data_IF_313536818735
#
_entry.id   IF_313536818735
#
_cell.length_a   1.000
_cell.length_b   1.000
_cell.length_c   1.000
_cell.angle_alpha   90.00
_cell.angle_beta   90.00
_cell.angle_gamma   90.00
#
_symmetry.space_group_name_H-M   'P 1'
#
loop_
_entity.id
_entity.type
_entity.pdbx_description
1 polymer ?
#
# COMPACT_ATOMS: atom_id res chain seq x y z
N UNK A 1 29.03 47.48 34.94
CA UNK A 1 28.35 46.72 33.67
C UNK A 1 26.93 45.69 33.60
N UNK A 2 26.91 45.60 35.23
CA UNK A 2 26.19 44.42 35.74
C UNK A 2 24.38 45.35 35.53
N UNK A 3 24.79 46.73 35.68
CA UNK A 3 23.30 47.42 36.00
C UNK A 3 22.61 47.98 34.56
N UNK A 4 23.78 48.37 33.47
CA UNK A 4 23.11 48.23 32.28
C UNK A 4 22.12 47.38 31.31
N UNK A 5 22.73 45.50 32.12
CA UNK A 5 22.37 44.16 31.61
C UNK A 5 21.20 44.50 32.27
N UNK A 6 20.76 44.55 33.28
CA UNK A 6 19.69 44.70 34.09
C UNK A 6 18.62 45.64 33.04
N UNK A 7 19.00 46.87 33.30
CA UNK A 7 18.22 47.91 32.79
C UNK A 7 17.58 47.72 31.10
N UNK A 8 18.33 46.35 30.35
CA UNK A 8 18.37 46.45 28.93
C UNK A 8 17.26 45.40 29.22
N UNK A 9 17.49 44.44 30.09
CA UNK A 9 16.45 43.01 30.67
C UNK A 9 15.09 43.86 30.53
N UNK A 10 14.88 45.04 31.75
CA UNK A 10 13.32 45.13 32.07
C UNK A 10 13.18 45.95 30.70
N UNK A 11 13.45 46.83 29.88
CA UNK A 11 13.03 47.45 28.57
C UNK A 11 12.58 46.46 27.70
N UNK A 12 13.23 44.78 27.72
CA UNK A 12 12.85 44.00 26.81
C UNK A 12 11.08 43.65 27.65
N UNK A 13 11.59 43.60 28.75
CA UNK A 13 10.51 42.76 29.25
C UNK A 13 9.12 43.91 29.33
N UNK A 14 9.88 45.26 29.31
CA UNK A 14 8.46 46.02 29.53
C UNK A 14 7.84 45.87 27.83
N UNK A 15 8.34 45.96 26.51
CA UNK A 15 8.33 45.76 25.18
C UNK A 15 7.73 44.19 25.31
N UNK A 16 7.65 43.20 26.29
CA UNK A 16 7.25 42.33 25.92
C UNK A 16 5.41 42.14 26.41
N UNK A 17 5.74 42.95 27.39
CA UNK A 17 4.60 42.98 28.68
C UNK A 17 3.34 44.29 27.66
N UNK A 18 4.11 45.35 26.94
CA UNK A 18 2.99 46.08 26.06
C UNK A 18 2.30 45.21 25.02
N UNK A 19 2.86 44.58 24.11
CA UNK A 19 2.89 43.41 23.10
C UNK A 19 1.51 42.18 23.70
N UNK A 20 1.75 41.55 24.99
CA UNK A 20 0.66 41.07 25.73
C UNK A 20 -0.56 41.75 26.05
N UNK A 21 -0.39 43.44 26.24
CA UNK A 21 -1.58 44.05 26.55
C UNK A 21 -2.14 44.66 25.80
N UNK A 22 -1.72 44.60 24.27
CA UNK A 22 -2.49 45.00 23.46
C UNK A 22 -2.94 43.98 22.76
N UNK A 23 -2.58 42.54 22.83
CA UNK A 23 -3.57 41.28 22.69
C UNK A 23 -4.45 40.98 23.33
N UNK A 24 -4.06 41.48 25.07
CA UNK A 24 -5.26 41.19 25.84
C UNK A 24 -6.65 42.21 25.83
N UNK A 25 -6.14 43.53 25.00
CA UNK A 25 -7.12 44.32 24.69
C UNK A 25 -7.83 44.01 23.88
N UNK A 26 -7.20 43.49 22.77
CA UNK A 26 -8.25 42.84 21.22
C UNK A 26 -8.72 41.62 21.95
N UNK A 27 -8.38 40.46 22.70
CA UNK A 27 -9.65 39.71 22.73
C UNK A 27 -10.60 40.14 23.86
N UNK A 28 -9.91 41.10 24.53
CA UNK A 28 -11.45 41.56 25.59
C UNK A 28 -12.79 42.14 24.49
N UNK A 29 -11.79 43.09 23.45
CA UNK A 29 -13.12 43.82 22.31
C UNK A 29 -13.54 42.55 21.68
N UNK A 30 -13.33 41.30 21.29
CA UNK A 30 -13.99 40.23 21.02
C UNK A 30 -15.02 39.33 21.62
N UNK A 31 -14.62 39.45 22.89
CA UNK A 31 -15.45 39.05 23.85
C UNK A 31 -16.73 39.92 24.13
N UNK A 32 -16.37 41.42 23.90
CA UNK A 32 -17.63 42.15 24.09
C UNK A 32 -18.48 42.49 22.90
N UNK A 33 -17.67 42.27 22.18
CA UNK A 33 -18.81 41.59 20.43
C UNK A 33 -19.70 40.60 20.73
N UNK A 34 -19.35 39.20 20.87
CA UNK A 34 -19.73 38.56 21.26
C UNK A 34 -20.84 38.17 22.20
N UNK A 35 -20.33 38.81 23.16
CA UNK A 35 -21.80 39.45 24.16
C UNK A 35 -22.76 40.10 24.09
N UNK A 36 -22.60 41.30 22.93
CA UNK A 36 -23.58 41.78 21.85
C UNK A 36 -24.02 40.73 21.13
N UNK A 37 -23.52 40.10 20.58
CA UNK A 37 -24.28 39.34 19.45
C UNK A 37 -25.09 37.87 20.16
N UNK A 38 -24.81 37.77 20.88
CA UNK A 38 -25.62 36.70 21.79
C UNK A 38 -26.84 37.95 22.43
N UNK A 39 -26.67 38.84 23.15
CA UNK A 39 -27.90 38.98 23.64
C UNK A 39 -29.00 39.38 22.04
N UNK A 40 -27.92 40.34 20.92
CA UNK A 40 -29.13 40.36 19.92
C UNK A 40 -29.49 39.02 19.34
N UNK A 41 -28.86 38.04 19.42
CA UNK A 41 -29.44 36.61 18.66
C UNK A 41 -30.41 35.98 19.81
N UNK A 42 -30.44 36.47 20.88
CA UNK A 42 -31.98 36.40 22.10
C UNK A 42 -32.82 36.99 21.51
N UNK A 43 -32.67 38.09 21.18
CA UNK A 43 -33.84 39.13 21.04
C UNK A 43 -34.44 38.54 19.84
N UNK A 44 -33.69 38.19 18.54
CA UNK A 44 -34.32 37.59 17.08
C UNK A 44 -34.74 36.36 17.21
N UNK A 45 -34.04 35.71 18.31
CA UNK A 45 -34.62 34.25 18.38
C UNK A 45 -35.85 34.32 19.07
N UNK A 46 -36.30 35.02 19.78
CA UNK A 46 -37.68 35.12 20.69
C UNK A 46 -38.55 35.44 19.30
N UNK A 47 -38.31 35.92 18.66
CA UNK A 47 -39.18 36.41 17.41
C UNK A 47 -39.30 35.51 16.34
N UNK A 48 -38.52 34.78 16.00
CA UNK A 48 -37.97 33.76 15.00
C UNK A 48 -38.54 32.27 15.79
N UNK A 49 -39.22 32.31 17.30
CA UNK A 49 -39.34 31.17 17.88
C UNK A 49 -40.68 31.25 17.77
N UNK A 50 -41.46 32.10 18.10
CA UNK A 50 -43.18 32.60 17.65
C UNK A 50 -43.52 32.36 16.56
N UNK A 51 -42.63 32.63 15.66
CA UNK A 51 -43.13 32.40 13.62
C UNK A 51 -42.95 30.95 13.80
N UNK A 52 -41.77 30.60 14.17
CA UNK A 52 -41.99 28.89 13.16
C UNK A 52 -42.96 27.96 14.21
N UNK A 53 -43.14 28.77 15.42
CA UNK A 53 -44.25 27.61 16.28
C UNK A 53 -45.28 27.96 15.44
N UNK A 54 -45.64 29.22 14.99
CA UNK A 54 -47.15 29.28 14.28
C UNK A 54 -47.00 28.59 13.09
N UNK A 55 -45.79 28.52 12.33
CA UNK A 55 -45.73 27.80 10.98
C UNK A 55 -45.81 26.50 11.19
N UNK A 56 -45.42 25.96 12.27
CA UNK A 56 -44.61 24.15 11.85
C UNK A 56 -45.95 23.76 12.91
N UNK A 57 -47.03 24.06 13.38
CA UNK A 57 -48.23 23.67 14.33
C UNK A 57 -49.38 23.06 12.59
N UNK A 58 -48.60 24.20 11.89
CA UNK A 58 -49.52 23.69 10.29
C UNK A 58 -49.12 22.27 10.08
N UNK A 59 -48.02 21.37 10.45
CA UNK A 59 -46.94 20.57 9.82
C UNK A 59 -47.00 19.73 10.89
N UNK A 60 -48.80 19.77 12.27
CA UNK A 60 -48.42 18.55 12.88
C UNK A 60 -48.37 16.77 13.19
N UNK A 61 -48.08 15.92 12.30
CA UNK A 61 -47.93 15.02 12.43
C UNK A 61 -46.68 14.25 12.94
N UNK A 62 -45.52 14.92 12.96
CA UNK A 62 -44.09 14.03 13.52
C UNK A 62 -43.12 15.04 13.93
N UNK A 63 -42.94 16.55 14.23
CA UNK A 63 -42.46 17.40 14.91
C UNK A 63 -43.28 18.37 16.17
N UNK A 64 -42.53 17.49 17.33
CA UNK A 64 -42.92 18.06 18.69
C UNK A 64 -41.83 19.32 19.19
N UNK A 65 -42.96 20.54 19.03
CA UNK A 65 -42.41 21.62 19.74
C UNK A 65 -41.47 21.59 20.83
N UNK A 66 -41.60 20.80 21.79
CA UNK A 66 -40.28 20.75 22.77
C UNK A 66 -38.88 20.30 21.70
N UNK A 67 -39.15 19.26 21.35
CA UNK A 67 -37.37 18.89 20.42
C UNK A 67 -36.92 19.90 19.94
N UNK A 68 -37.85 20.87 19.35
CA UNK A 68 -36.93 22.57 18.68
C UNK A 68 -36.52 23.08 19.89
N UNK A 69 -37.03 23.21 20.98
CA UNK A 69 -36.58 24.14 22.16
C UNK A 69 -35.27 23.48 22.86
N UNK A 70 -35.36 22.31 22.65
CA UNK A 70 -33.98 21.26 23.03
C UNK A 70 -32.71 21.80 22.06
N UNK A 71 -33.20 21.67 20.79
CA UNK A 71 -32.62 21.57 19.82
C UNK A 71 -31.98 23.13 19.93
N UNK A 72 -32.56 24.19 19.81
CA UNK A 72 -32.17 25.42 20.26
C UNK A 72 -31.29 25.89 21.88
N UNK A 73 -32.02 25.62 22.55
CA UNK A 73 -31.47 25.03 24.01
C UNK A 73 -29.92 24.72 23.79
N UNK A 74 -29.54 23.62 23.31
CA UNK A 74 -28.64 22.47 22.91
C UNK A 74 -27.33 23.40 22.26
N UNK A 75 -27.79 24.37 20.95
CA UNK A 75 -26.80 24.86 20.21
C UNK A 75 -26.48 26.03 21.08
N UNK A 76 -27.22 26.92 21.61
CA UNK A 76 -27.15 28.64 22.61
C UNK A 76 -26.22 27.73 23.95
N UNK A 77 -25.87 26.90 24.51
CA UNK A 77 -25.22 26.06 25.47
C UNK A 77 -23.98 25.85 25.00
N UNK A 78 -24.00 25.48 23.23
CA UNK A 78 -22.83 25.00 22.94
C UNK A 78 -22.29 25.99 21.75
N UNK A 79 -22.63 27.47 21.99
CA UNK A 79 -22.05 28.24 21.19
C UNK A 79 -20.48 28.62 21.35
N UNK A 80 -20.31 28.22 21.98
CA UNK A 80 -18.56 28.35 22.57
C UNK A 80 -17.70 26.80 22.04
N UNK A 81 -18.22 26.40 21.89
CA UNK A 81 -17.85 24.82 21.08
C UNK A 81 -18.16 24.96 19.60
N UNK A 82 -18.98 25.98 19.14
CA UNK A 82 -19.20 26.32 17.43
C UNK A 82 -18.17 27.24 17.08
N UNK A 83 -17.84 28.51 17.73
CA UNK A 83 -16.91 29.48 17.53
C UNK A 83 -15.71 28.86 17.44
N UNK A 84 -15.33 27.54 18.08
CA UNK A 84 -13.69 27.15 18.65
C UNK A 84 -14.05 26.25 17.44
N UNK A 85 -14.63 25.76 16.86
CA UNK A 85 -14.92 24.93 15.33
C UNK A 85 -14.70 26.29 14.33
N UNK A 86 -15.07 26.87 14.48
CA UNK A 86 -15.56 27.93 13.23
C UNK A 86 -13.83 28.71 12.90
N UNK A 87 -13.09 28.82 14.45
CA UNK A 87 -11.88 28.97 14.12
C UNK A 87 -11.07 28.01 13.79
N UNK A 88 -11.26 26.85 14.16
CA UNK A 88 -10.47 25.83 13.48
C UNK A 88 -10.72 25.54 12.15
N UNK A 89 -11.82 25.64 11.66
CA UNK A 89 -12.22 26.07 10.09
C UNK A 89 -11.08 26.97 8.99
N UNK A 90 -11.12 28.46 9.98
CA UNK A 90 -10.34 29.45 9.13
C UNK A 90 -8.68 29.13 9.32
N UNK A 91 -8.45 28.36 10.48
CA UNK A 91 -6.77 27.07 10.13
C UNK A 91 -7.05 25.99 9.25
N UNK A 92 -7.97 25.45 8.87
CA UNK A 92 -8.44 24.79 7.56
C UNK A 92 -8.13 25.52 6.50
N UNK A 93 -8.62 26.19 6.16
CA UNK A 93 -9.20 27.28 4.98
C UNK A 93 -7.32 27.97 4.59
N UNK A 94 -6.44 28.10 6.00
CA UNK A 94 -5.57 29.07 5.71
C UNK A 94 -4.47 27.46 5.48
N UNK A 95 -4.67 26.37 5.59
CA UNK A 95 -3.65 25.16 5.45
C UNK A 95 -4.07 24.63 4.35
N UNK A 96 -5.30 24.87 3.46
CA UNK A 96 -5.42 24.66 2.52
C UNK A 96 -4.99 25.71 1.39
N UNK A 97 -5.14 26.84 1.47
CA UNK A 97 -4.67 27.84 0.55
C UNK A 97 -2.98 27.80 0.46
N UNK A 98 -2.81 27.23 2.02
CA UNK A 98 -0.90 26.72 1.57
C UNK A 98 -0.57 25.62 0.71
N UNK A 99 -0.97 25.09 1.20
CA UNK A 99 -1.19 23.42 0.70
C UNK A 99 -1.53 23.27 -1.16
N UNK A 100 -2.68 24.22 -1.63
CA UNK A 100 -3.09 24.04 -2.28
C UNK A 100 -2.00 24.49 -3.88
N UNK A 101 -1.18 25.03 -3.73
CA UNK A 101 0.25 25.35 -4.69
C UNK A 101 1.25 24.15 -4.72
N UNK A 102 1.61 23.65 -3.42
CA UNK A 102 2.45 23.10 -3.26
C UNK A 102 2.08 21.43 -3.35
N UNK A 103 0.21 21.07 -3.42
CA UNK A 103 -0.33 19.99 -4.18
C UNK A 103 -0.24 20.42 -5.61
N UNK A 104 -0.15 21.22 -6.66
CA UNK A 104 -0.33 21.38 -7.74
C UNK A 104 0.75 20.94 -8.46
N UNK A 105 1.91 20.61 -8.36
CA UNK A 105 3.06 20.45 -9.08
C UNK A 105 3.35 19.15 -8.21
N UNK A 106 2.76 18.47 -7.21
CA UNK A 106 3.24 17.18 -6.82
C UNK A 106 2.15 16.33 -7.23
N UNK A 107 0.53 16.92 -7.75
CA UNK A 107 -0.21 15.96 -8.14
C UNK A 107 -0.02 15.61 -9.98
N UNK A 108 0.64 17.45 -10.24
CA UNK A 108 1.07 17.07 -11.69
C UNK A 108 2.24 15.88 -12.13
N UNK A 109 3.39 15.53 -10.98
CA UNK A 109 4.23 14.82 -11.16
C UNK A 109 3.87 13.63 -11.06
N UNK A 110 2.84 13.30 -9.75
CA UNK A 110 2.15 12.21 -9.88
C UNK A 110 1.49 11.45 -10.98
N UNK A 111 0.60 12.50 -11.81
CA UNK A 111 0.04 12.06 -12.88
C UNK A 111 0.52 11.85 -14.41
N UNK A 112 1.70 12.58 -13.91
CA UNK A 112 3.14 12.34 -15.20
C UNK A 112 3.70 10.87 -15.09
N UNK A 113 3.67 10.57 -13.96
CA UNK A 113 4.31 8.99 -12.92
C UNK A 113 3.25 8.13 -13.69
N UNK A 114 1.91 8.37 -13.43
CA UNK A 114 1.18 7.53 -13.26
C UNK A 114 0.66 7.23 -15.04
N UNK A 115 1.02 8.29 -15.43
CA UNK A 115 0.62 7.90 -17.10
C UNK A 115 1.70 7.02 -18.03
N UNK A 116 3.43 7.64 -17.29
CA UNK A 116 4.25 6.63 -17.39
C UNK A 116 4.44 5.23 -17.73
N UNK A 117 3.93 4.96 -15.80
CA UNK A 117 3.51 3.86 -15.73
C UNK A 117 2.98 2.56 -16.68
N UNK A 118 1.28 3.22 -16.89
CA UNK A 118 0.19 2.72 -17.79
C UNK A 118 1.38 2.98 -19.20
N UNK A 119 1.73 4.04 -19.83
CA UNK A 119 2.67 3.19 -21.00
C UNK A 119 3.31 2.35 -21.19
N UNK A 120 4.16 1.98 -20.40
CA UNK A 120 4.98 0.84 -19.55
C UNK A 120 4.53 -0.35 -19.71
N UNK A 121 2.95 -0.36 -19.26
CA UNK A 121 2.19 -1.58 -19.26
C UNK A 121 2.12 -1.67 -18.12
N UNK A 122 2.74 -1.33 -16.73
CA UNK A 122 2.61 -1.47 -15.30
C UNK A 122 1.26 -2.25 -14.66
N UNK A 123 0.30 -1.43 -15.02
CA UNK A 123 -0.98 -1.58 -14.92
C UNK A 123 -1.66 -2.73 -15.15
N UNK A 124 -1.34 -3.37 -17.02
CA UNK A 124 -1.78 -3.80 -17.50
C UNK A 124 -1.04 -5.94 -16.82
N UNK A 125 -0.09 -5.83 -16.94
CA UNK A 125 1.05 -6.51 -16.11
C UNK A 125 0.63 -6.64 -14.52
N UNK A 126 -0.04 -6.02 -13.64
CA UNK A 126 -0.30 -6.18 -12.71
C UNK A 126 -1.73 -6.79 -12.75
N UNK A 127 -2.54 -6.62 -13.42
CA UNK A 127 -3.56 -7.13 -13.37
C UNK A 127 -3.88 -8.38 -13.80
N UNK A 128 -2.57 -8.79 -15.24
CA UNK A 128 -2.23 -10.08 -15.48
C UNK A 128 -1.82 -10.69 -14.29
N UNK A 129 -1.29 -10.24 -13.53
CA UNK A 129 -0.57 -10.72 -12.63
C UNK A 129 -1.60 -11.13 -11.35
N UNK A 130 -2.57 -10.31 -11.31
CA UNK A 130 -3.19 -10.77 -10.69
C UNK A 130 -4.10 -12.13 -10.49
N UNK A 131 -4.71 -12.09 -12.21
CA UNK A 131 -5.06 -13.48 -12.44
C UNK A 131 -4.63 -14.57 -12.03
N UNK A 132 -3.32 -14.66 -12.49
CA UNK A 132 -2.67 -15.36 -11.99
C UNK A 132 -2.30 -15.88 -10.81
N UNK A 133 -1.84 -14.57 -10.12
CA UNK A 133 -2.14 -15.12 -8.15
C UNK A 133 -3.71 -15.79 -8.22
N UNK A 134 -4.65 -15.10 -8.64
CA UNK A 134 -6.18 -15.62 -8.27
C UNK A 134 -5.87 -17.07 -8.72
N UNK A 135 -5.47 -17.29 -9.96
CA UNK A 135 -5.72 -18.62 -10.24
C UNK A 135 -4.81 -19.56 -9.68
N UNK A 136 -3.48 -19.25 -8.98
CA UNK A 136 -3.11 -19.96 -8.10
C UNK A 136 -3.66 -20.67 -6.96
N UNK A 137 -4.07 -19.02 -6.25
CA UNK A 137 -4.82 -19.34 -5.27
C UNK A 137 -6.35 -20.03 -5.16
N UNK A 138 -7.04 -20.17 -5.83
CA UNK A 138 -8.14 -20.83 -5.91
C UNK A 138 -7.36 -22.47 -6.88
N UNK A 139 -6.64 -22.13 -7.43
CA UNK A 139 -6.30 -24.25 -7.92
C UNK A 139 -5.42 -24.69 -6.10
N UNK A 140 -4.96 -24.08 -5.72
CA UNK A 140 -4.34 -24.77 -4.51
C UNK A 140 -5.49 -24.49 -3.52
N UNK A 141 -5.64 -25.72 -2.76
CA UNK A 141 -6.11 -25.78 -1.18
C UNK A 141 -5.21 -25.35 -0.25
N UNK A 142 -5.95 -24.83 0.75
CA UNK A 142 -5.01 -24.44 2.06
C UNK A 142 -4.23 -25.36 2.54
N UNK A 143 -4.28 -26.86 2.32
CA UNK A 143 -2.69 -27.71 2.97
C UNK A 143 -1.71 -27.48 1.46
N UNK A 144 -2.01 -27.16 0.12
CA UNK A 144 -1.65 -27.20 -0.81
C UNK A 144 -0.56 -25.59 -0.87
N UNK A 145 -0.86 -24.70 -0.04
CA UNK A 145 -0.30 -23.55 -0.16
C UNK A 145 0.71 -23.67 1.37
N UNK A 146 0.11 -24.56 2.18
CA UNK A 146 1.38 -24.28 3.58
C UNK A 146 2.56 -25.53 3.18
N UNK A 147 2.13 -26.39 2.38
CA UNK A 147 3.20 -27.70 1.73
C UNK A 147 4.03 -26.58 0.66
N UNK A 148 3.89 -25.63 -0.26
CA UNK A 148 4.53 -24.82 -0.74
C UNK A 148 5.37 -23.94 0.11
N UNK A 149 4.61 -23.22 1.23
CA UNK A 149 5.22 -22.34 2.03
C UNK A 149 6.67 -22.98 3.02
N UNK A 150 6.31 -24.11 3.42
CA UNK A 150 7.20 -25.23 3.91
C UNK A 150 8.68 -25.31 2.70
N UNK A 151 7.88 -25.76 1.39
CA UNK A 151 9.57 -26.12 0.69
C UNK A 151 9.74 -24.64 -0.29
N UNK A 152 9.43 -23.66 0.17
CA UNK A 152 9.74 -22.71 -0.99
C UNK A 152 11.33 -22.09 -0.82
N UNK A 153 12.13 -22.51 0.08
CA UNK A 153 13.41 -22.92 -0.16
C UNK A 153 14.15 -23.49 -1.44
N UNK A 154 13.40 -25.02 -1.15
CA UNK A 154 13.86 -25.80 -1.97
C UNK A 154 14.09 -25.69 -3.53
N UNK A 155 12.69 -25.22 -3.78
CA UNK A 155 12.15 -25.05 -4.69
C UNK A 155 12.44 -23.76 -5.78
N UNK A 156 12.99 -22.95 -5.08
CA UNK A 156 13.76 -21.98 -5.16
C UNK A 156 14.94 -21.97 -5.99
N UNK A 157 15.74 -22.86 -4.56
CA UNK A 157 17.37 -23.52 -4.67
C UNK A 157 16.83 -24.42 -6.07
N UNK A 158 16.17 -25.64 -6.42
CA UNK A 158 16.39 -25.86 -7.60
C UNK A 158 16.02 -24.68 -8.87
N UNK A 159 15.16 -24.26 -8.97
CA UNK A 159 14.89 -23.13 -9.85
C UNK A 159 16.93 -22.67 -9.96
N UNK A 160 17.01 -21.78 -9.27
CA UNK A 160 18.76 -21.54 -9.44
C UNK A 160 19.35 -22.27 -9.56
N UNK A 161 19.17 -23.53 -9.14
CA UNK A 161 20.44 -24.33 -10.12
C UNK A 161 19.99 -25.14 -11.38
N UNK A 162 18.67 -25.04 -11.98
CA UNK A 162 18.02 -25.31 -13.50
C UNK A 162 18.86 -23.70 -14.45
N UNK A 163 18.30 -22.55 -13.72
CA UNK A 163 18.94 -21.47 -14.20
C UNK A 163 20.70 -21.23 -14.11
N UNK A 164 21.20 -22.38 -13.77
CA UNK A 164 23.03 -22.16 -13.67
C UNK A 164 23.06 -22.24 -15.65
N UNK A 165 24.33 -21.45 -15.86
CA UNK A 165 24.90 -21.53 -17.22
C UNK A 165 25.00 -23.20 -17.60
N UNK A 166 25.74 -23.89 -17.34
CA UNK A 166 25.77 -25.36 -17.22
C UNK A 166 24.80 -26.16 -17.91
N UNK A 167 23.21 -25.73 -16.91
CA UNK A 167 22.12 -26.67 -16.61
C UNK A 167 21.45 -26.08 -18.00
N UNK A 168 21.22 -24.82 -18.47
CA UNK A 168 20.52 -24.52 -19.41
C UNK A 168 21.16 -24.45 -20.72
N UNK A 169 22.85 -24.72 -20.72
CA UNK A 169 23.37 -25.53 -22.54
C UNK A 169 22.91 -26.09 -22.04
N UNK A 170 22.81 -27.58 -21.15
CA UNK A 170 22.56 -28.83 -21.51
C UNK A 170 21.46 -29.10 -21.84
N UNK A 171 20.17 -28.06 -21.68
CA UNK A 171 18.45 -28.09 -21.14
C UNK A 171 18.35 -27.70 -23.76
N UNK A 172 19.36 -26.86 -23.73
CA UNK A 172 19.05 -26.10 -24.97
C UNK A 172 19.67 -27.07 -25.69
N UNK A 173 20.93 -27.99 -25.54
CA UNK A 173 21.37 -28.93 -26.22
C UNK A 173 20.03 -29.91 -26.87
N UNK A 174 19.96 -30.69 -25.83
CA UNK A 174 18.66 -31.67 -25.62
C UNK A 174 17.56 -30.78 -26.23
N UNK A 175 17.04 -30.23 -26.32
CA UNK A 175 15.67 -29.61 -27.35
C UNK A 175 16.15 -29.57 -28.32
N UNK A 176 17.31 -28.65 -28.77
CA UNK A 176 17.64 -28.85 -30.15
C UNK A 176 18.06 -30.30 -30.89
N UNK A 177 18.47 -30.96 -29.60
CA UNK A 177 18.45 -32.81 -30.42
C UNK A 177 17.25 -33.13 -30.74
N UNK A 178 15.99 -32.83 -30.20
CA UNK A 178 14.82 -32.95 -29.88
C UNK A 178 14.19 -32.90 -31.03
N UNK A 179 13.86 -31.20 -31.74
CA UNK A 179 13.48 -31.05 -32.58
C UNK A 179 14.04 -31.59 -33.92
N UNK A 180 15.37 -32.13 -33.74
CA UNK A 180 16.13 -32.32 -35.08
C UNK A 180 16.08 -33.69 -35.78
N UNK A 181 15.45 -34.46 -34.43
CA UNK A 181 15.18 -36.13 -34.78
C UNK A 181 13.95 -36.70 -35.15
N UNK A 182 14.06 -36.76 -36.59
CA UNK A 182 12.52 -37.59 -37.66
C UNK A 182 12.66 -38.64 -36.95
N UNK A 183 11.44 -38.86 -35.89
CA UNK A 183 11.23 -39.75 -34.77
C UNK A 183 10.61 -40.75 -36.17
N UNK A 184 10.44 -40.96 -37.25
CA UNK A 184 9.79 -41.61 -37.81
C UNK A 184 11.14 -42.58 -38.08
N UNK A 185 11.21 -43.54 -37.87
CA UNK A 185 12.27 -44.88 -37.61
C UNK A 185 11.26 -45.74 -38.58
N UNK A 186 11.30 -45.34 -40.04
CA UNK A 186 10.51 -45.92 -41.15
C UNK A 186 11.15 -47.58 -41.90
N UNK A 187 12.49 -47.73 -41.33
CA UNK A 187 13.02 -48.77 -41.24
C UNK A 187 12.76 -50.04 -40.61
N UNK A 188 12.57 -50.90 -40.55
CA UNK A 188 12.67 -52.19 -39.97
C UNK A 188 14.21 -52.95 -39.06
N UNK A 189 14.95 -51.91 -38.58
CA UNK A 189 16.30 -52.44 -37.66
C UNK A 189 16.73 -53.99 -38.03
N UNK A 190 17.56 -54.25 -38.13
CA UNK A 190 17.74 -55.97 -38.05
C UNK A 190 18.17 -56.32 -36.79
N UNK A 191 18.37 -57.10 -36.48
CA UNK A 191 19.15 -57.75 -35.70
C UNK A 191 20.76 -57.68 -35.57
N UNK A 192 21.02 -58.02 -36.55
CA UNK A 192 22.31 -57.46 -36.74
C UNK A 192 23.00 -56.30 -37.10
N UNK A 193 21.89 -55.52 -37.16
CA UNK A 193 22.32 -54.05 -37.43
C UNK A 193 22.24 -53.58 -36.51
N UNK A 194 21.60 -53.97 -35.10
CA UNK A 194 21.72 -53.43 -34.33
C UNK A 194 22.57 -53.92 -32.99
N UNK A 195 23.08 -55.05 -33.40
CA UNK A 195 24.21 -55.59 -32.56
C UNK A 195 25.73 -54.69 -33.26
N UNK A 196 25.57 -54.28 -34.59
CA UNK A 196 26.55 -53.32 -35.04
C UNK A 196 26.57 -52.19 -34.73
N UNK A 197 25.37 -51.35 -34.26
CA UNK A 197 25.49 -50.39 -33.83
C UNK A 197 26.01 -50.45 -32.74
N UNK A 198 25.26 -51.30 -31.82
CA UNK A 198 26.24 -51.40 -30.72
C UNK A 198 27.53 -51.46 -30.02
N UNK A 199 28.47 -51.81 -31.21
CA UNK A 199 29.85 -51.60 -31.28
C UNK A 199 30.14 -49.88 -31.85
N UNK A 200 29.41 -48.85 -32.07
CA UNK A 200 29.54 -47.91 -32.83
C UNK A 200 30.49 -47.12 -32.10
N UNK A 201 31.62 -46.17 -31.68
CA UNK A 201 32.12 -45.54 -30.88
C UNK A 201 31.16 -44.57 -30.03
N UNK A 202 30.57 -44.10 -30.91
CA UNK A 202 29.28 -43.67 -29.96
C UNK A 202 28.77 -44.27 -28.77
N UNK A 203 28.00 -44.96 -29.35
CA UNK A 203 27.26 -46.10 -28.62
C UNK A 203 27.81 -46.65 -27.39
N UNK A 204 29.52 -46.68 -27.14
CA UNK A 204 30.38 -47.13 -26.24
C UNK A 204 30.60 -45.84 -25.71
N UNK A 205 31.17 -44.97 -25.42
CA UNK A 205 30.60 -43.49 -24.96
C UNK A 205 29.88 -43.52 -24.35
N UNK A 206 28.44 -43.92 -24.77
CA UNK A 206 27.10 -43.63 -24.26
C UNK A 206 26.90 -44.51 -23.18
N UNK A 207 27.42 -45.36 -23.03
CA UNK A 207 26.94 -46.77 -22.28
C UNK A 207 28.13 -46.53 -21.03
N UNK A 208 29.48 -46.31 -21.83
CA UNK A 208 30.52 -45.78 -20.88
C UNK A 208 30.21 -44.85 -19.35
N UNK A 209 29.29 -43.68 -20.40
CA UNK A 209 28.88 -42.84 -19.78
C UNK A 209 27.61 -43.05 -18.46
N UNK A 210 26.93 -44.14 -18.94
CA UNK A 210 25.48 -44.69 -18.28
C UNK A 210 26.24 -45.16 -16.64
N UNK A 211 27.20 -46.16 -17.49
CA UNK A 211 27.76 -46.92 -16.24
C UNK A 211 28.36 -45.82 -15.51
N UNK A 212 29.19 -44.99 -15.71
CA UNK A 212 29.68 -43.86 -14.68
C UNK A 212 28.69 -43.47 -13.74
N UNK A 213 27.72 -42.92 -14.74
CA UNK A 213 26.45 -42.41 -14.17
C UNK A 213 25.98 -42.75 -12.87
N UNK A 214 25.59 -43.58 -13.40
CA UNK A 214 25.07 -45.18 -12.11
C UNK A 214 25.68 -45.04 -11.17
N UNK A 215 27.06 -45.12 -11.38
CA UNK A 215 27.92 -45.26 -10.27
C UNK A 215 28.38 -44.37 -9.17
N UNK A 216 28.26 -43.03 -9.95
CA UNK A 216 28.39 -41.74 -9.29
C UNK A 216 26.67 -41.29 -7.95
N UNK A 217 25.84 -41.68 -8.62
CA UNK A 217 24.43 -42.09 -8.09
C UNK A 217 24.21 -42.77 -6.66
N UNK A 218 24.91 -44.52 -7.46
CA UNK A 218 25.18 -44.86 -6.22
C UNK A 218 26.28 -44.04 -4.96
N UNK A 219 27.18 -43.86 -5.42
CA UNK A 219 27.87 -43.51 -4.67
C UNK A 219 27.45 -41.54 -3.88
N UNK A 220 26.54 -41.07 -4.10
CA UNK A 220 25.45 -39.85 -3.68
C UNK A 220 24.60 -40.40 -2.66
N UNK A 221 23.62 -41.47 -3.18
CA UNK A 221 22.87 -41.91 -2.27
C UNK A 221 23.66 -42.73 -0.99
N UNK A 222 24.72 -43.73 -0.85
CA UNK A 222 25.79 -43.62 0.40
C UNK A 222 25.99 -42.96 1.10
N UNK A 223 26.86 -41.70 0.42
CA UNK A 223 26.81 -40.36 1.38
C UNK A 223 25.77 -39.80 2.26
N UNK A 224 24.59 -40.13 1.64
CA UNK A 224 23.05 -39.67 2.62
C UNK A 224 23.15 -40.35 3.61
N UNK A 225 23.16 -42.13 3.60
CA UNK A 225 23.25 -42.77 4.78
C UNK A 225 23.83 -42.62 5.47
N UNK A 226 25.27 -42.13 5.08
CA UNK A 226 25.99 -42.18 6.45
C UNK A 226 25.87 -40.91 7.17
N UNK A 227 25.14 -39.84 7.11
CA UNK A 227 25.57 -38.65 7.49
C UNK A 227 23.85 -38.02 8.38
N UNK A 228 23.01 -39.61 8.45
CA UNK A 228 22.06 -39.44 8.85
C UNK A 228 22.26 -40.50 10.67
N UNK A 229 23.55 -41.15 10.30
CA UNK A 229 23.09 -42.34 11.67
C UNK A 229 24.90 -41.25 12.31
N UNK A 230 24.61 -39.67 12.53
CA UNK A 230 25.60 -39.53 13.93
C UNK A 230 24.89 -37.87 14.14
#
# INVERSE_FOLDING_TARGET
MEEKNIQNQIDEINKKLDVILEEIELQRRHRREMEDLKDDLMRVGTDLYKTAVDELEELSDSFDTKDLLYLGKKLLRNVNTINRVVEQLESVNDFMKDFAPLSRDGIIDLMNKLDEYDRKGYFEFMKEGGRIIDNIVTSFKPEDARALADNIVTILETVRNLTQPDMLHSLNSAVNVYKNLDIEITEKVSFFGLLKELNTPEMKKGLAFAVQFLKNMANEQNKYHITSHN
#
